data_IF_402291773081
#
_entry.id   IF_402291773081
#
_cell.length_a   1.000
_cell.length_b   1.000
_cell.length_c   1.000
_cell.angle_alpha   90.00
_cell.angle_beta   90.00
_cell.angle_gamma   90.00
#
_symmetry.space_group_name_H-M   'P 1'
#
loop_
_entity.id
_entity.type
_entity.pdbx_description
1 polymer ?
2 polymer ?
3 non-polymer ?
4 non-polymer ?
5 water ?
#
# COMPACT_ATOMS: atom_id res chain seq x y z
N UNK A 14 11.30 -9.64 23.19
CA UNK A 14 10.59 -9.35 21.95
C UNK A 14 9.38 -8.47 22.23
N UNK A 15 8.23 -9.10 22.48
CA UNK A 15 7.06 -8.40 23.00
C UNK A 15 7.36 -7.72 24.33
N UNK A 16 8.48 -8.12 24.94
CA UNK A 16 8.89 -7.60 26.24
C UNK A 16 9.64 -6.28 26.15
N UNK A 17 10.14 -5.94 24.97
CA UNK A 17 10.92 -4.72 24.79
C UNK A 17 10.09 -3.47 25.12
N UNK A 18 10.73 -2.51 25.78
CA UNK A 18 10.10 -1.20 25.97
C UNK A 18 10.16 -0.41 24.67
N UNK A 19 9.48 0.73 24.63
CA UNK A 19 9.55 1.60 23.45
C UNK A 19 11.00 1.98 23.13
N UNK A 20 11.75 2.41 24.13
CA UNK A 20 13.13 2.86 23.90
C UNK A 20 14.03 1.71 23.47
N UNK A 21 13.77 0.53 24.02
CA UNK A 21 14.55 -0.65 23.62
C UNK A 21 14.28 -1.05 22.18
N UNK A 22 13.03 -0.91 21.73
CA UNK A 22 12.66 -1.19 20.35
C UNK A 22 13.40 -0.25 19.39
N UNK A 23 13.40 1.04 19.73
CA UNK A 23 14.05 2.04 18.89
C UNK A 23 15.54 1.77 18.79
N UNK A 24 16.20 1.53 19.93
CA UNK A 24 17.61 1.21 19.93
C UNK A 24 17.94 -0.04 19.13
N UNK A 25 17.10 -1.07 19.26
CA UNK A 25 17.29 -2.31 18.48
C UNK A 25 17.25 -2.04 16.99
N UNK A 26 16.30 -1.23 16.56
CA UNK A 26 16.09 -0.99 15.13
C UNK A 26 17.17 -0.06 14.60
N UNK A 27 17.56 0.92 15.41
CA UNK A 27 18.68 1.79 15.02
C UNK A 27 19.97 0.98 14.88
N UNK A 28 20.24 0.07 15.81
CA UNK A 28 21.46 -0.75 15.77
C UNK A 28 21.47 -1.66 14.55
N UNK A 29 20.30 -2.08 14.12
CA UNK A 29 20.17 -3.05 13.03
C UNK A 29 20.33 -2.45 11.62
N UNK A 30 20.37 -1.12 11.52
CA UNK A 30 20.38 -0.45 10.23
C UNK A 30 21.54 -0.94 9.35
N UNK A 31 21.25 -1.18 8.06
CA UNK A 31 22.30 -1.59 7.11
C UNK A 31 23.12 -0.37 6.69
N UNK A 32 24.34 -0.59 6.21
CA UNK A 32 25.18 0.50 5.71
C UNK A 32 24.64 1.07 4.41
N UNK A 33 25.08 2.27 4.06
CA UNK A 33 24.76 2.81 2.75
C UNK A 33 25.84 2.31 1.79
N UNK A 34 25.43 1.53 0.80
CA UNK A 34 26.38 0.91 -0.12
C UNK A 34 26.71 1.84 -1.28
N UNK A 35 27.85 1.59 -1.93
CA UNK A 35 28.22 2.30 -3.16
C UNK A 35 27.77 1.52 -4.40
N UNK A 36 27.50 2.26 -5.48
CA UNK A 36 27.22 1.62 -6.77
C UNK A 36 28.49 1.44 -7.57
N UNK A 37 28.40 0.72 -8.67
CA UNK A 37 29.55 0.56 -9.55
C UNK A 37 29.59 1.61 -10.66
N UNK A 38 29.00 2.77 -10.39
CA UNK A 38 28.92 3.84 -11.39
C UNK A 38 30.29 4.13 -12.02
N UNK A 39 30.34 4.08 -13.35
CA UNK A 39 31.55 4.39 -14.11
C UNK A 39 31.39 5.73 -14.81
N UNK A 40 32.00 6.78 -14.26
CA UNK A 40 31.79 8.09 -14.88
C UNK A 40 32.57 8.30 -16.19
N UNK A 41 33.24 7.27 -16.71
CA UNK A 41 34.01 7.46 -17.95
C UNK A 41 33.12 7.44 -19.19
N UNK A 42 31.91 6.92 -19.02
CA UNK A 42 30.95 6.72 -20.12
C UNK A 42 29.57 7.29 -19.83
N UNK A 43 28.82 7.62 -20.89
CA UNK A 43 27.41 7.98 -20.70
C UNK A 43 26.60 6.74 -20.34
N UNK A 44 25.40 6.94 -19.80
CA UNK A 44 24.51 5.82 -19.51
C UNK A 44 23.92 5.27 -20.80
N UNK A 45 23.62 3.98 -20.80
CA UNK A 45 22.64 3.41 -21.72
C UNK A 45 21.48 2.89 -20.86
N UNK A 46 20.38 2.51 -21.50
CA UNK A 46 19.30 1.84 -20.74
C UNK A 46 19.83 0.61 -20.05
N UNK A 47 20.64 -0.16 -20.78
CA UNK A 47 21.20 -1.37 -20.24
C UNK A 47 22.16 -1.10 -19.08
N UNK A 48 23.05 -0.10 -19.22
CA UNK A 48 24.04 0.09 -18.17
C UNK A 48 23.40 0.71 -16.94
N UNK A 49 22.35 1.51 -17.12
CA UNK A 49 21.69 2.06 -15.96
C UNK A 49 20.94 0.96 -15.21
N UNK A 50 20.19 0.13 -15.92
CA UNK A 50 19.52 -0.99 -15.27
C UNK A 50 20.52 -1.93 -14.57
N UNK A 51 21.68 -2.14 -15.18
CA UNK A 51 22.71 -2.97 -14.57
C UNK A 51 23.20 -2.40 -13.26
N UNK A 52 23.42 -1.09 -13.22
CA UNK A 52 23.86 -0.44 -11.97
C UNK A 52 22.84 -0.59 -10.85
N UNK A 53 21.58 -0.33 -11.17
CA UNK A 53 20.53 -0.37 -10.17
C UNK A 53 20.31 -1.79 -9.66
N UNK A 54 20.36 -2.77 -10.55
CA UNK A 54 20.11 -4.14 -10.12
C UNK A 54 21.34 -4.71 -9.39
N UNK A 55 22.52 -4.30 -9.81
CA UNK A 55 23.73 -4.69 -9.10
C UNK A 55 23.72 -4.15 -7.68
N UNK A 56 23.31 -2.90 -7.52
CA UNK A 56 23.13 -2.30 -6.21
C UNK A 56 22.09 -3.06 -5.39
N UNK A 57 20.94 -3.31 -5.99
CA UNK A 57 19.83 -3.96 -5.28
C UNK A 57 20.31 -5.29 -4.74
N UNK A 58 21.05 -6.02 -5.57
CA UNK A 58 21.52 -7.34 -5.19
C UNK A 58 22.43 -7.31 -3.98
N UNK A 59 23.36 -6.36 -3.94
CA UNK A 59 24.23 -6.26 -2.78
C UNK A 59 23.46 -5.78 -1.55
N UNK A 60 22.46 -4.91 -1.75
CA UNK A 60 21.64 -4.45 -0.63
C UNK A 60 20.78 -5.57 -0.04
N UNK A 61 20.34 -6.49 -0.90
CA UNK A 61 19.52 -7.61 -0.45
C UNK A 61 20.25 -8.46 0.57
N UNK A 62 21.56 -8.64 0.41
CA UNK A 62 22.30 -9.43 1.37
C UNK A 62 22.27 -8.80 2.76
N UNK A 63 22.45 -7.48 2.83
CA UNK A 63 22.33 -6.75 4.08
C UNK A 63 20.89 -6.75 4.59
N UNK A 64 19.93 -6.76 3.67
CA UNK A 64 18.52 -6.72 4.09
C UNK A 64 18.16 -7.97 4.84
N UNK A 65 18.70 -9.10 4.39
CA UNK A 65 18.40 -10.37 5.02
C UNK A 65 18.94 -10.36 6.44
N UNK A 66 20.15 -9.83 6.62
CA UNK A 66 20.72 -9.79 7.96
C UNK A 66 20.01 -8.78 8.86
N UNK A 67 19.58 -7.68 8.27
CA UNK A 67 18.77 -6.70 8.98
C UNK A 67 17.45 -7.31 9.44
N UNK A 68 16.79 -8.05 8.56
CA UNK A 68 15.46 -8.59 8.88
C UNK A 68 15.56 -9.48 10.09
N UNK A 69 16.65 -10.24 10.17
CA UNK A 69 16.82 -11.16 11.29
C UNK A 69 17.01 -10.43 12.61
N UNK A 70 17.22 -9.11 12.57
CA UNK A 70 17.43 -8.35 13.80
C UNK A 70 16.21 -7.52 14.18
N UNK A 71 15.19 -7.57 13.34
CA UNK A 71 13.90 -6.96 13.67
C UNK A 71 13.17 -7.84 14.69
N UNK A 72 12.85 -7.28 15.87
CA UNK A 72 12.26 -8.08 16.95
C UNK A 72 11.11 -8.96 16.46
N UNK A 73 11.16 -10.24 16.82
CA UNK A 73 10.14 -11.19 16.43
C UNK A 73 10.30 -11.89 15.09
N UNK A 74 11.12 -11.34 14.20
CA UNK A 74 11.25 -11.93 12.87
C UNK A 74 11.85 -13.34 12.90
N UNK A 75 12.94 -13.57 13.65
CA UNK A 75 13.55 -14.91 13.58
C UNK A 75 12.76 -15.96 14.33
N UNK A 76 11.76 -15.53 15.10
CA UNK A 76 10.88 -16.49 15.75
C UNK A 76 9.92 -17.13 14.76
N UNK A 77 9.75 -16.49 13.59
CA UNK A 77 8.86 -17.01 12.58
C UNK A 77 9.49 -18.22 11.94
N UNK A 78 8.67 -19.12 11.39
CA UNK A 78 9.21 -20.22 10.59
C UNK A 78 10.01 -19.67 9.43
N UNK A 79 10.97 -20.45 8.94
CA UNK A 79 11.77 -20.06 7.78
C UNK A 79 10.88 -19.75 6.58
N UNK A 80 9.83 -20.53 6.37
CA UNK A 80 8.89 -20.27 5.28
C UNK A 80 8.22 -18.90 5.39
N UNK A 81 7.85 -18.50 6.60
CA UNK A 81 7.21 -17.21 6.78
C UNK A 81 8.21 -16.08 6.63
N UNK A 82 9.42 -16.29 7.14
CA UNK A 82 10.50 -15.31 6.89
C UNK A 82 10.73 -15.09 5.40
N UNK A 83 10.80 -16.18 4.63
CA UNK A 83 10.97 -16.10 3.17
C UNK A 83 9.81 -15.32 2.54
N UNK A 84 8.59 -15.71 2.89
CA UNK A 84 7.42 -15.05 2.35
C UNK A 84 7.38 -13.53 2.60
N UNK A 85 7.63 -13.13 3.85
CA UNK A 85 7.62 -11.69 4.18
C UNK A 85 8.66 -10.93 3.39
N UNK A 86 9.88 -11.48 3.30
CA UNK A 86 10.92 -10.80 2.54
C UNK A 86 10.62 -10.79 1.03
N UNK A 87 10.13 -11.91 0.49
CA UNK A 87 9.74 -11.92 -0.93
C UNK A 87 8.68 -10.86 -1.23
N UNK A 89 8.02 -8.03 0.53
CA UNK A 89 8.40 -6.65 0.89
C UNK A 89 9.71 -6.10 0.34
N UNK A 90 10.54 -6.91 -0.31
CA UNK A 90 11.94 -6.48 -0.52
C UNK A 90 12.04 -5.17 -1.31
N UNK A 91 11.16 -5.00 -2.29
CA UNK A 91 11.28 -3.78 -3.12
C UNK A 91 10.67 -2.57 -2.40
N UNK A 92 9.61 -2.76 -1.61
CA UNK A 92 9.14 -1.69 -0.73
C UNK A 92 10.25 -1.24 0.22
N UNK A 93 11.00 -2.21 0.72
CA UNK A 93 12.04 -1.91 1.70
C UNK A 93 13.21 -1.17 1.02
N UNK A 94 13.61 -1.60 -0.19
CA UNK A 94 14.63 -0.85 -0.92
C UNK A 94 14.16 0.57 -1.22
N UNK A 95 12.89 0.71 -1.60
CA UNK A 95 12.37 2.02 -1.98
C UNK A 95 12.21 2.98 -0.80
N UNK A 96 11.77 2.49 0.36
CA UNK A 96 11.61 3.43 1.47
C UNK A 96 13.00 3.86 1.93
N UNK A 97 13.98 2.96 1.81
CA UNK A 97 15.35 3.33 2.13
C UNK A 97 15.86 4.38 1.16
N UNK A 98 15.65 4.14 -0.13
CA UNK A 98 16.00 5.14 -1.14
C UNK A 98 15.35 6.50 -0.84
N UNK A 99 14.05 6.48 -0.54
CA UNK A 99 13.37 7.75 -0.30
C UNK A 99 13.93 8.47 0.94
N UNK A 100 14.22 7.69 1.98
CA UNK A 100 14.84 8.24 3.18
C UNK A 100 16.20 8.89 2.85
N UNK A 101 17.07 8.17 2.14
CA UNK A 101 18.42 8.67 1.76
C UNK A 101 18.36 9.94 0.93
N UNK A 102 17.28 10.06 0.16
CA UNK A 102 17.11 11.15 -0.77
C UNK A 102 16.45 12.40 -0.17
N UNK A 103 16.02 12.34 1.08
CA UNK A 103 15.29 13.47 1.69
C UNK A 103 15.99 14.80 1.62
N UNK A 104 17.28 14.81 1.91
CA UNK A 104 18.00 16.07 1.93
C UNK A 104 18.59 16.42 0.54
N UNK A 105 18.09 15.76 -0.51
CA UNK A 105 18.47 16.08 -1.89
C UNK A 105 17.25 16.36 -2.78
N UNK A 106 16.62 17.54 -2.66
CA UNK A 106 15.43 17.84 -3.45
C UNK A 106 15.61 17.58 -4.96
N UNK A 107 14.63 16.95 -5.59
CA UNK A 107 14.69 16.64 -7.00
C UNK A 107 15.66 15.54 -7.43
N UNK A 108 16.29 14.87 -6.47
CA UNK A 108 17.24 13.82 -6.81
C UNK A 108 16.99 12.55 -6.00
N UNK A 109 17.38 11.41 -6.56
CA UNK A 109 17.32 10.15 -5.85
C UNK A 109 18.73 9.66 -5.56
N UNK A 110 19.04 9.51 -4.27
CA UNK A 110 20.38 9.13 -3.86
C UNK A 110 20.42 7.61 -3.78
N UNK A 111 20.57 6.96 -4.94
CA UNK A 111 20.66 5.50 -4.95
C UNK A 111 21.88 5.05 -4.17
N UNK A 112 22.96 5.81 -4.34
CA UNK A 112 24.24 5.63 -3.66
C UNK A 112 24.92 6.99 -3.60
N UNK A 113 25.94 7.12 -2.74
CA UNK A 113 26.66 8.39 -2.64
C UNK A 113 27.32 8.75 -3.96
N UNK A 114 27.61 7.75 -4.79
CA UNK A 114 28.21 8.02 -6.09
C UNK A 114 27.22 7.85 -7.23
N UNK A 115 25.92 7.79 -6.89
CA UNK A 115 24.87 7.62 -7.88
C UNK A 115 23.62 8.40 -7.46
N UNK A 116 23.65 9.69 -7.75
CA UNK A 116 22.59 10.63 -7.40
C UNK A 116 21.92 11.05 -8.72
N UNK A 117 20.71 10.55 -8.96
CA UNK A 117 20.06 10.70 -10.26
C UNK A 117 18.86 11.65 -10.21
N UNK A 118 18.68 12.42 -11.29
CA UNK A 118 17.55 13.34 -11.42
C UNK A 118 16.49 12.69 -12.36
N UNK A 119 15.30 13.27 -12.46
CA UNK A 119 14.24 12.63 -13.25
C UNK A 119 14.61 12.59 -14.74
N UNK A 120 15.44 13.52 -15.19
CA UNK A 120 15.87 13.50 -16.58
C UNK A 120 16.81 12.31 -16.87
N UNK A 121 17.58 11.90 -15.87
CA UNK A 121 18.44 10.73 -16.01
C UNK A 121 17.60 9.45 -15.99
N UNK A 122 16.47 9.49 -15.27
CA UNK A 122 15.51 8.41 -15.26
C UNK A 122 14.93 8.08 -16.63
N UNK A 123 14.85 9.10 -17.48
CA UNK A 123 14.37 8.90 -18.86
C UNK A 123 15.26 7.98 -19.72
N UNK A 125 15.93 5.03 -19.04
CA UNK A 125 15.33 3.71 -19.05
C UNK A 125 13.86 3.82 -19.39
N UNK A 126 13.42 3.05 -20.39
CA UNK A 126 12.02 3.12 -20.81
C UNK A 126 11.10 2.81 -19.63
N UNK A 127 10.14 3.68 -19.39
CA UNK A 127 9.15 3.47 -18.33
C UNK A 127 9.62 3.80 -16.93
N UNK A 128 10.86 4.26 -16.82
CA UNK A 128 11.43 4.51 -15.50
C UNK A 128 11.12 5.89 -14.93
N UNK A 129 10.97 6.90 -15.78
CA UNK A 129 10.78 8.25 -15.25
C UNK A 129 9.50 8.34 -14.40
N UNK A 130 8.47 7.59 -14.80
CA UNK A 130 7.22 7.54 -14.03
C UNK A 130 7.46 7.08 -12.60
N UNK A 131 8.36 6.11 -12.45
CA UNK A 131 8.63 5.56 -11.14
C UNK A 131 9.54 6.51 -10.36
N UNK A 132 10.52 7.13 -11.02
CA UNK A 132 11.31 8.18 -10.38
C UNK A 132 10.43 9.30 -9.81
N UNK A 133 9.47 9.74 -10.62
CA UNK A 133 8.58 10.83 -10.21
C UNK A 133 7.80 10.47 -8.94
N UNK A 134 7.38 9.22 -8.81
CA UNK A 134 6.66 8.82 -7.60
C UNK A 134 7.61 8.77 -6.39
N UNK A 135 8.81 8.26 -6.60
CA UNK A 135 9.80 8.19 -5.53
C UNK A 135 10.19 9.60 -5.09
N UNK A 136 10.39 10.50 -6.04
CA UNK A 136 10.70 11.89 -5.71
C UNK A 136 9.57 12.56 -4.94
N UNK A 137 8.33 12.27 -5.31
CA UNK A 137 7.19 12.85 -4.63
C UNK A 137 7.14 12.36 -3.19
N UNK A 138 7.45 11.08 -3.00
CA UNK A 138 7.43 10.51 -1.67
C UNK A 138 8.54 11.10 -0.82
N UNK A 139 9.71 11.30 -1.41
CA UNK A 139 10.81 11.94 -0.69
C UNK A 139 10.43 13.34 -0.26
N UNK A 140 9.76 14.11 -1.12
CA UNK A 140 9.25 15.44 -0.77
C UNK A 140 8.24 15.40 0.37
N UNK A 141 7.38 14.40 0.35
CA UNK A 141 6.42 14.20 1.43
C UNK A 141 7.14 13.97 2.77
N UNK A 142 8.17 13.11 2.76
CA UNK A 142 9.02 12.87 3.94
C UNK A 142 9.59 14.16 4.47
N UNK A 143 10.14 14.95 3.55
CA UNK A 143 10.82 16.19 3.88
C UNK A 143 9.85 17.17 4.53
N UNK A 144 8.68 17.33 3.94
CA UNK A 144 7.73 18.30 4.43
C UNK A 144 7.10 17.88 5.77
N UNK A 145 7.05 16.56 6.01
CA UNK A 145 6.67 16.01 7.31
C UNK A 145 7.79 16.05 8.34
N UNK A 146 8.99 16.40 7.89
CA UNK A 146 10.17 16.28 8.75
C UNK A 146 10.29 14.89 9.41
N UNK A 147 10.11 13.85 8.60
CA UNK A 147 10.29 12.46 9.08
C UNK A 147 11.62 12.30 9.79
N UNK A 148 11.58 11.76 11.00
CA UNK A 148 12.78 11.51 11.80
C UNK A 148 13.32 10.10 11.60
N UNK A 149 14.62 9.93 11.82
CA UNK A 149 15.26 8.63 11.68
C UNK A 149 14.60 7.53 12.48
N UNK A 150 14.24 7.84 13.73
CA UNK A 150 13.54 6.86 14.55
C UNK A 150 12.18 6.44 14.00
N UNK A 151 11.47 7.35 13.34
CA UNK A 151 10.19 7.04 12.70
C UNK A 151 10.41 6.19 11.46
N UNK A 152 11.42 6.56 10.70
CA UNK A 152 11.78 5.80 9.51
C UNK A 152 12.03 4.32 9.83
N UNK A 153 12.87 4.03 10.81
CA UNK A 153 13.19 2.63 11.08
C UNK A 153 11.94 1.89 11.56
N UNK A 154 11.04 2.56 12.28
CA UNK A 154 9.77 1.92 12.64
C UNK A 154 8.95 1.57 11.40
N UNK A 155 8.87 2.49 10.45
CA UNK A 155 8.07 2.27 9.25
C UNK A 155 8.62 1.14 8.42
N UNK A 156 9.94 1.09 8.30
CA UNK A 156 10.55 0.07 7.45
C UNK A 156 10.32 -1.32 8.04
N UNK A 157 10.34 -1.43 9.37
CA UNK A 157 10.07 -2.70 10.03
C UNK A 157 8.60 -3.06 9.92
N UNK A 158 7.73 -2.05 9.92
CA UNK A 158 6.30 -2.31 9.75
C UNK A 158 6.06 -2.91 8.36
N UNK A 159 6.70 -2.34 7.34
CA UNK A 159 6.57 -2.88 5.98
C UNK A 159 6.96 -4.34 5.96
N UNK A 160 8.11 -4.65 6.56
CA UNK A 160 8.57 -6.04 6.57
C UNK A 160 7.55 -6.98 7.15
N UNK A 161 6.97 -6.61 8.29
CA UNK A 161 6.07 -7.50 8.99
C UNK A 161 4.63 -7.49 8.42
N UNK A 162 4.25 -6.39 7.78
CA UNK A 162 2.86 -6.22 7.32
C UNK A 162 2.58 -6.69 5.89
N UNK A 163 3.52 -6.46 4.97
CA UNK A 163 3.12 -6.49 3.56
C UNK A 163 2.64 -7.87 3.14
N UNK A 164 3.23 -8.92 3.71
CA UNK A 164 2.87 -10.26 3.30
C UNK A 164 2.06 -10.98 4.35
N UNK A 165 1.65 -10.26 5.40
CA UNK A 165 1.08 -10.92 6.58
C UNK A 165 -0.30 -11.55 6.40
N UNK A 166 -1.07 -11.17 5.38
CA UNK A 166 -2.40 -11.77 5.22
C UNK A 166 -2.41 -12.77 4.10
N UNK A 167 -1.27 -12.92 3.46
CA UNK A 167 -1.04 -14.03 2.57
C UNK A 167 -0.03 -14.97 3.24
N UNK A 179 0.86 -15.82 13.71
CA UNK A 179 0.36 -14.67 12.97
C UNK A 179 -0.12 -13.64 13.96
N UNK A 180 -0.72 -14.13 15.04
CA UNK A 180 -1.06 -13.30 16.17
C UNK A 180 0.21 -12.72 16.76
N UNK A 181 1.29 -13.46 16.65
CA UNK A 181 2.58 -13.00 17.13
C UNK A 181 3.06 -11.80 16.30
N UNK A 182 2.88 -11.89 14.99
CA UNK A 182 3.27 -10.79 14.12
C UNK A 182 2.52 -9.53 14.52
N UNK A 183 1.23 -9.67 14.82
CA UNK A 183 0.39 -8.51 15.13
C UNK A 183 0.71 -7.89 16.48
N UNK A 184 1.15 -8.72 17.43
CA UNK A 184 1.64 -8.20 18.69
C UNK A 184 2.88 -7.33 18.47
N UNK A 185 3.79 -7.79 17.62
CA UNK A 185 4.98 -7.00 17.32
C UNK A 185 4.57 -5.70 16.61
N UNK A 186 3.70 -5.80 15.62
CA UNK A 186 3.22 -4.60 14.94
C UNK A 186 2.57 -3.62 15.94
N UNK A 187 1.83 -4.14 16.91
CA UNK A 187 1.22 -3.27 17.92
C UNK A 187 2.32 -2.57 18.73
N UNK A 188 3.41 -3.29 19.01
CA UNK A 188 4.49 -2.72 19.79
C UNK A 188 5.18 -1.60 19.00
N UNK A 189 5.27 -1.77 17.70
CA UNK A 189 5.88 -0.72 16.89
C UNK A 189 4.97 0.51 16.85
N UNK A 190 3.67 0.30 16.83
CA UNK A 190 2.74 1.42 16.95
C UNK A 190 2.97 2.15 18.27
N UNK A 191 3.02 1.40 19.38
CA UNK A 191 3.26 2.01 20.70
C UNK A 191 4.52 2.88 20.66
N UNK A 192 5.52 2.35 19.96
CA UNK A 192 6.83 2.99 19.84
C UNK A 192 6.76 4.27 19.04
N UNK A 193 6.01 4.26 17.93
CA UNK A 193 5.83 5.49 17.15
C UNK A 193 5.18 6.56 18.00
N UNK A 194 4.15 6.17 18.77
CA UNK A 194 3.42 7.12 19.59
C UNK A 194 4.33 7.67 20.67
N UNK A 195 5.14 6.79 21.24
CA UNK A 195 6.12 7.15 22.25
C UNK A 195 7.06 8.23 21.73
N UNK A 196 7.59 8.01 20.52
CA UNK A 196 8.52 8.93 19.89
C UNK A 196 7.89 10.31 19.70
N UNK A 197 6.66 10.32 19.20
CA UNK A 197 5.95 11.58 18.96
C UNK A 197 5.64 12.35 20.23
N UNK A 198 5.19 11.65 21.27
CA UNK A 198 4.95 12.29 22.56
C UNK A 198 6.24 12.86 23.12
N UNK A 199 7.30 12.09 23.00
CA UNK A 199 8.61 12.50 23.46
C UNK A 199 9.09 13.75 22.70
N UNK A 200 8.67 13.90 21.45
CA UNK A 200 9.07 15.04 20.63
C UNK A 200 8.17 16.26 20.82
N UNK A 201 7.21 16.14 21.73
CA UNK A 201 6.39 17.28 22.09
C UNK A 201 5.02 17.38 21.45
N UNK A 202 4.65 16.43 20.59
CA UNK A 202 3.36 16.52 19.92
C UNK A 202 2.22 16.35 20.88
N UNK A 203 1.15 17.12 20.68
CA UNK A 203 -0.05 17.00 21.51
C UNK A 203 -0.71 15.64 21.26
N UNK A 204 -1.64 15.27 22.12
CA UNK A 204 -2.29 13.97 21.95
C UNK A 204 -2.99 13.85 20.58
N UNK A 205 -3.69 14.90 20.17
CA UNK A 205 -4.32 14.88 18.84
C UNK A 205 -3.30 14.85 17.71
N UNK A 206 -2.20 15.59 17.84
CA UNK A 206 -1.16 15.57 16.81
C UNK A 206 -0.55 14.20 16.66
N UNK A 207 -0.53 13.44 17.75
CA UNK A 207 0.07 12.11 17.73
C UNK A 207 -0.74 11.16 16.85
N UNK A 208 -2.07 11.11 17.02
CA UNK A 208 -2.82 10.19 16.17
C UNK A 208 -2.90 10.70 14.72
N UNK A 209 -2.86 12.02 14.54
CA UNK A 209 -2.88 12.56 13.18
C UNK A 209 -1.62 12.22 12.43
N UNK A 210 -0.47 12.34 13.11
CA UNK A 210 0.80 12.03 12.48
C UNK A 210 0.97 10.53 12.30
N UNK A 211 0.50 9.74 13.26
CA UNK A 211 0.56 8.28 13.10
C UNK A 211 -0.16 7.90 11.80
N UNK A 212 -1.34 8.45 11.59
CA UNK A 212 -2.10 8.17 10.36
C UNK A 212 -1.40 8.69 9.10
N UNK A 213 -0.84 9.90 9.15
CA UNK A 213 -0.12 10.43 7.98
C UNK A 213 1.04 9.51 7.59
N UNK A 214 1.79 9.04 8.58
CA UNK A 214 2.92 8.17 8.28
C UNK A 214 2.47 6.82 7.70
N UNK A 215 1.41 6.24 8.26
CA UNK A 215 0.98 4.92 7.82
C UNK A 215 0.31 4.97 6.46
N UNK A 216 -0.35 6.08 6.15
CA UNK A 216 -0.94 6.23 4.82
C UNK A 216 0.14 6.30 3.74
N UNK A 217 1.34 6.74 4.08
CA UNK A 217 2.40 6.73 3.06
C UNK A 217 2.78 5.30 2.69
N UNK A 218 2.56 4.35 3.61
CA UNK A 218 2.88 2.96 3.30
C UNK A 218 2.04 2.44 2.13
N UNK A 219 0.85 2.99 1.92
CA UNK A 219 0.02 2.63 0.78
C UNK A 219 0.66 3.11 -0.52
N UNK A 220 1.25 4.30 -0.47
CA UNK A 220 1.98 4.82 -1.63
C UNK A 220 3.25 4.01 -1.92
N UNK A 221 3.96 3.60 -0.88
CA UNK A 221 5.14 2.76 -1.11
C UNK A 221 4.78 1.40 -1.72
N UNK A 222 3.67 0.80 -1.26
CA UNK A 222 3.17 -0.45 -1.87
C UNK A 222 2.90 -0.25 -3.34
N UNK A 223 2.19 0.82 -3.67
CA UNK A 223 1.91 1.15 -5.05
C UNK A 223 3.18 1.26 -5.91
N UNK A 224 4.19 1.97 -5.39
CA UNK A 224 5.45 2.12 -6.12
C UNK A 224 6.16 0.79 -6.29
N UNK A 225 6.08 -0.05 -5.25
CA UNK A 225 6.68 -1.36 -5.35
C UNK A 225 6.00 -2.18 -6.45
N UNK A 226 4.68 -2.17 -6.49
CA UNK A 226 3.99 -2.93 -7.53
C UNK A 226 4.34 -2.42 -8.92
N UNK A 227 4.46 -1.12 -9.08
CA UNK A 227 4.84 -0.58 -10.39
C UNK A 227 6.29 -0.91 -10.72
N UNK A 228 7.17 -0.90 -9.73
CA UNK A 228 8.57 -1.19 -9.99
C UNK A 228 8.79 -2.66 -10.28
N UNK A 229 7.97 -3.50 -9.71
CA UNK A 229 8.08 -4.91 -9.96
C UNK A 229 7.68 -5.22 -11.40
N UNK A 230 6.63 -4.57 -11.83
CA UNK A 230 6.18 -4.74 -13.20
C UNK A 230 7.28 -4.25 -14.16
N UNK A 231 7.90 -3.13 -13.82
CA UNK A 231 8.98 -2.59 -14.60
C UNK A 231 10.16 -3.55 -14.70
N UNK A 232 10.62 -4.04 -13.56
CA UNK A 232 11.74 -4.98 -13.55
C UNK A 232 11.43 -6.24 -14.35
N UNK A 233 10.21 -6.75 -14.22
CA UNK A 233 9.78 -7.88 -15.04
C UNK A 233 9.89 -7.58 -16.52
N UNK A 234 9.50 -6.37 -16.91
CA UNK A 234 9.56 -5.97 -18.32
C UNK A 234 11.01 -5.86 -18.82
N UNK A 235 11.92 -5.39 -17.97
CA UNK A 235 13.35 -5.33 -18.31
C UNK A 235 13.94 -6.72 -18.48
N UNK A 236 13.60 -7.62 -17.57
CA UNK A 236 13.97 -9.03 -17.69
C UNK A 236 13.47 -9.66 -18.97
N UNK A 238 12.59 -8.43 -21.67
CA UNK A 238 13.18 -7.84 -22.87
C UNK A 238 14.69 -8.08 -22.97
N UNK A 239 15.25 -8.90 -22.09
CA UNK A 239 16.70 -9.14 -22.05
C UNK A 239 17.53 -7.85 -22.01
N UNK A 240 17.02 -6.86 -21.30
CA UNK A 240 17.74 -5.60 -21.15
C UNK A 240 18.93 -5.79 -20.20
N UNK A 241 18.72 -6.59 -19.16
CA UNK A 241 19.70 -6.75 -18.10
C UNK A 241 19.64 -8.19 -17.57
N UNK A 242 20.81 -8.79 -17.33
CA UNK A 242 20.89 -10.10 -16.70
C UNK A 242 20.70 -9.99 -15.19
N UNK A 243 19.67 -10.62 -14.66
CA UNK A 243 19.43 -10.52 -13.23
C UNK A 243 20.10 -11.67 -12.47
N UNK A 244 20.57 -11.38 -11.25
CA UNK A 244 21.14 -12.41 -10.40
C UNK A 244 20.14 -13.51 -10.10
N UNK A 245 20.62 -14.68 -9.68
CA UNK A 245 19.70 -15.75 -9.33
C UNK A 245 18.77 -15.27 -8.21
N UNK A 246 19.30 -14.54 -7.24
CA UNK A 246 18.49 -14.04 -6.13
C UNK A 246 17.39 -13.12 -6.63
N UNK A 247 17.74 -12.16 -7.47
CA UNK A 247 16.74 -11.23 -8.00
C UNK A 247 15.69 -11.96 -8.81
N UNK A 248 16.10 -12.96 -9.58
CA UNK A 248 15.15 -13.74 -10.36
C UNK A 248 14.13 -14.43 -9.46
N UNK A 249 14.59 -14.93 -8.32
CA UNK A 249 13.66 -15.64 -7.44
C UNK A 249 12.80 -14.66 -6.68
N UNK A 250 13.34 -13.51 -6.28
CA UNK A 250 12.58 -12.49 -5.57
C UNK A 250 11.49 -11.95 -6.49
N UNK A 251 11.82 -11.78 -7.77
CA UNK A 251 10.89 -11.28 -8.75
C UNK A 251 9.81 -12.34 -9.04
N UNK A 252 10.25 -13.59 -9.13
CA UNK A 252 9.36 -14.71 -9.44
C UNK A 252 8.29 -14.95 -8.37
N UNK A 253 8.59 -14.57 -7.13
CA UNK A 253 7.66 -14.67 -6.01
C UNK A 253 6.40 -13.86 -6.24
N UNK A 254 6.51 -12.87 -7.12
CA UNK A 254 5.41 -11.96 -7.40
C UNK A 254 4.59 -12.42 -8.60
N UNK A 255 5.04 -13.50 -9.23
CA UNK A 255 4.25 -14.30 -10.16
C UNK A 255 3.50 -13.45 -11.18
N UNK B 15 -15.86 19.61 7.62
CA UNK B 15 -14.91 20.69 7.40
C UNK B 15 -14.74 21.47 8.70
N UNK B 16 -15.89 21.93 9.19
CA UNK B 16 -16.11 22.42 10.54
C UNK B 16 -17.05 21.45 11.22
N UNK B 17 -17.12 20.23 10.68
CA UNK B 17 -18.05 19.23 11.16
C UNK B 17 -17.61 18.65 12.48
N UNK B 18 -18.57 18.27 13.33
CA UNK B 18 -18.21 17.49 14.50
C UNK B 18 -17.97 16.04 14.06
N UNK B 19 -17.25 15.30 14.90
CA UNK B 19 -17.02 13.88 14.70
C UNK B 19 -18.32 13.15 14.34
N UNK B 20 -19.38 13.34 15.13
CA UNK B 20 -20.62 12.61 14.87
C UNK B 20 -21.29 13.07 13.57
N UNK B 21 -21.11 14.35 13.25
CA UNK B 21 -21.66 14.91 12.02
C UNK B 21 -20.98 14.35 10.79
N UNK B 22 -19.66 14.18 10.89
CA UNK B 22 -18.86 13.55 9.85
C UNK B 22 -19.35 12.13 9.62
N UNK B 23 -19.53 11.38 10.70
CA UNK B 23 -20.01 10.00 10.63
C UNK B 23 -21.41 9.93 10.01
N UNK B 24 -22.32 10.79 10.45
CA UNK B 24 -23.66 10.85 9.89
C UNK B 24 -23.60 11.17 8.40
N UNK B 25 -22.75 12.14 8.07
CA UNK B 25 -22.56 12.55 6.68
C UNK B 25 -22.10 11.38 5.82
N UNK B 26 -21.13 10.63 6.34
CA UNK B 26 -20.57 9.52 5.57
C UNK B 26 -21.56 8.36 5.47
N UNK B 27 -22.32 8.10 6.54
CA UNK B 27 -23.32 7.03 6.49
C UNK B 27 -24.42 7.37 5.49
N UNK B 28 -24.86 8.63 5.50
CA UNK B 28 -25.93 9.08 4.61
C UNK B 28 -25.51 9.05 3.15
N UNK B 29 -24.22 9.26 2.91
CA UNK B 29 -23.70 9.32 1.54
C UNK B 29 -23.52 7.95 0.89
N UNK B 30 -23.70 6.88 1.66
CA UNK B 30 -23.42 5.52 1.18
C UNK B 30 -24.21 5.16 -0.08
N UNK B 31 -23.55 4.54 -1.06
CA UNK B 31 -24.23 4.12 -2.28
C UNK B 31 -25.11 2.92 -2.03
N UNK B 32 -26.04 2.65 -2.94
CA UNK B 32 -26.95 1.53 -2.76
C UNK B 32 -26.26 0.19 -3.00
N UNK B 33 -26.84 -0.89 -2.52
CA UNK B 33 -26.30 -2.21 -2.84
C UNK B 33 -27.00 -2.69 -4.11
N UNK B 34 -26.22 -2.93 -5.17
CA UNK B 34 -26.80 -3.32 -6.46
C UNK B 34 -26.88 -4.85 -6.61
N UNK B 35 -27.74 -5.30 -7.53
CA UNK B 35 -27.86 -6.73 -7.83
C UNK B 35 -27.20 -7.11 -9.16
N UNK B 36 -26.91 -8.39 -9.30
CA UNK B 36 -26.50 -8.97 -10.57
C UNK B 36 -27.73 -9.36 -11.39
N UNK B 37 -27.52 -9.78 -12.64
CA UNK B 37 -28.62 -10.20 -13.52
C UNK B 37 -29.34 -11.43 -12.96
N UNK B 44 -21.26 -21.34 -15.62
CA UNK B 44 -20.68 -20.02 -15.88
C UNK B 44 -19.26 -20.13 -16.43
N UNK B 45 -19.04 -19.55 -17.60
CA UNK B 45 -17.73 -19.55 -18.24
C UNK B 45 -16.84 -18.42 -17.74
N UNK B 46 -15.60 -18.42 -18.22
CA UNK B 46 -14.69 -17.30 -18.03
C UNK B 46 -15.35 -16.02 -18.52
N UNK B 47 -16.09 -16.14 -19.61
CA UNK B 47 -16.68 -14.98 -20.27
C UNK B 47 -17.89 -14.44 -19.53
N UNK B 48 -18.74 -15.34 -19.04
CA UNK B 48 -19.95 -14.92 -18.36
C UNK B 48 -19.67 -14.36 -16.97
N UNK B 49 -18.81 -15.03 -16.20
CA UNK B 49 -18.51 -14.51 -14.89
C UNK B 49 -17.87 -13.12 -15.04
N UNK B 50 -16.94 -12.97 -15.97
CA UNK B 50 -16.31 -11.66 -16.14
C UNK B 50 -17.31 -10.62 -16.63
N UNK B 51 -18.27 -11.08 -17.44
CA UNK B 51 -19.36 -10.23 -17.87
C UNK B 51 -20.20 -9.71 -16.72
N UNK B 52 -20.61 -10.60 -15.81
CA UNK B 52 -21.38 -10.18 -14.64
C UNK B 52 -20.57 -9.26 -13.72
N UNK B 53 -19.32 -9.61 -13.47
CA UNK B 53 -18.52 -8.82 -12.55
C UNK B 53 -18.28 -7.43 -13.11
N UNK B 54 -17.91 -7.35 -14.39
CA UNK B 54 -17.67 -6.06 -15.03
C UNK B 54 -18.95 -5.27 -15.24
N UNK B 55 -20.06 -5.94 -15.53
CA UNK B 55 -21.35 -5.27 -15.64
C UNK B 55 -21.70 -4.61 -14.31
N UNK B 56 -21.51 -5.35 -13.22
CA UNK B 56 -21.76 -4.87 -11.86
C UNK B 56 -20.86 -3.67 -11.52
N UNK B 57 -19.57 -3.82 -11.78
CA UNK B 57 -18.60 -2.75 -11.51
C UNK B 57 -18.98 -1.45 -12.24
N UNK B 58 -19.41 -1.60 -13.48
CA UNK B 58 -19.79 -0.45 -14.29
C UNK B 58 -20.98 0.27 -13.66
N UNK B 59 -21.97 -0.48 -13.20
CA UNK B 59 -23.15 0.16 -12.64
C UNK B 59 -22.82 0.80 -11.30
N UNK B 60 -21.95 0.16 -10.52
CA UNK B 60 -21.52 0.68 -9.23
C UNK B 60 -20.69 1.95 -9.35
N UNK B 61 -19.91 2.04 -10.42
CA UNK B 61 -19.10 3.20 -10.69
C UNK B 61 -19.92 4.48 -10.82
N UNK B 62 -21.08 4.38 -11.47
CA UNK B 62 -21.96 5.54 -11.58
C UNK B 62 -22.35 6.05 -10.19
N UNK B 63 -22.73 5.11 -9.30
CA UNK B 63 -23.10 5.48 -7.93
C UNK B 63 -21.91 5.98 -7.11
N UNK B 64 -20.72 5.46 -7.40
CA UNK B 64 -19.51 5.91 -6.71
C UNK B 64 -19.24 7.40 -6.89
N UNK B 65 -19.44 7.89 -8.11
CA UNK B 65 -19.26 9.30 -8.36
C UNK B 65 -20.18 10.17 -7.51
N UNK B 66 -21.45 9.76 -7.37
CA UNK B 66 -22.38 10.53 -6.54
C UNK B 66 -21.97 10.49 -5.07
N UNK B 67 -21.53 9.32 -4.62
CA UNK B 67 -21.02 9.18 -3.27
C UNK B 67 -19.83 10.10 -3.05
N UNK B 68 -18.90 10.11 -4.00
CA UNK B 68 -17.68 10.90 -3.84
C UNK B 68 -18.00 12.38 -3.66
N UNK B 69 -18.97 12.89 -4.42
CA UNK B 69 -19.38 14.28 -4.30
C UNK B 69 -19.95 14.62 -2.92
N UNK B 70 -20.32 13.59 -2.15
CA UNK B 70 -20.85 13.80 -0.81
C UNK B 70 -19.84 13.54 0.32
N UNK B 71 -18.66 13.06 -0.01
CA UNK B 71 -17.60 13.00 0.99
C UNK B 71 -17.21 14.43 1.35
N UNK B 72 -17.39 14.82 2.62
CA UNK B 72 -17.21 16.22 3.02
C UNK B 72 -15.85 16.72 2.55
N UNK B 73 -15.85 17.83 1.83
CA UNK B 73 -14.62 18.45 1.36
C UNK B 73 -14.20 18.11 -0.06
N UNK B 74 -14.72 17.01 -0.60
CA UNK B 74 -14.32 16.53 -1.93
C UNK B 74 -14.65 17.51 -3.06
N UNK B 75 -15.86 18.06 -3.06
CA UNK B 75 -16.25 18.94 -4.15
C UNK B 75 -15.59 20.30 -4.01
N UNK B 76 -14.85 20.51 -2.94
CA UNK B 76 -14.10 21.75 -2.78
C UNK B 76 -12.79 21.70 -3.56
N UNK B 77 -12.39 20.48 -3.94
CA UNK B 77 -11.21 20.30 -4.78
C UNK B 77 -11.52 20.72 -6.22
N UNK B 78 -10.50 21.01 -7.01
CA UNK B 78 -10.73 21.30 -8.42
C UNK B 78 -11.32 20.08 -9.10
N UNK B 79 -11.97 20.30 -10.24
CA UNK B 79 -12.49 19.22 -11.06
C UNK B 79 -11.38 18.23 -11.44
N UNK B 80 -10.23 18.78 -11.83
CA UNK B 80 -9.10 17.96 -12.24
C UNK B 80 -8.66 17.04 -11.11
N UNK B 81 -8.63 17.57 -9.90
CA UNK B 81 -8.26 16.78 -8.76
C UNK B 81 -9.31 15.70 -8.47
N UNK B 82 -10.58 16.06 -8.61
CA UNK B 82 -11.66 15.12 -8.37
C UNK B 82 -11.57 13.93 -9.31
N UNK B 83 -11.34 14.22 -10.58
CA UNK B 83 -11.16 13.19 -11.59
C UNK B 83 -9.97 12.30 -11.24
N UNK B 84 -8.86 12.94 -10.91
CA UNK B 84 -7.64 12.21 -10.62
C UNK B 84 -7.83 11.23 -9.45
N UNK B 85 -8.43 11.68 -8.36
CA UNK B 85 -8.56 10.84 -7.18
C UNK B 85 -9.48 9.67 -7.45
N UNK B 86 -10.58 9.92 -8.15
CA UNK B 86 -11.49 8.84 -8.49
C UNK B 86 -10.85 7.85 -9.45
N UNK B 87 -10.17 8.34 -10.50
CA UNK B 87 -9.46 7.42 -11.41
C UNK B 87 -8.41 6.55 -10.69
N UNK B 89 -8.43 5.71 -7.38
CA UNK B 89 -8.98 4.93 -6.27
C UNK B 89 -10.14 3.98 -6.57
N UNK B 90 -10.74 4.05 -7.77
CA UNK B 90 -12.03 3.39 -7.95
C UNK B 90 -12.00 1.90 -7.65
N UNK B 91 -10.96 1.18 -8.06
CA UNK B 91 -10.98 -0.26 -7.83
C UNK B 91 -10.70 -0.56 -6.36
N UNK B 92 -9.89 0.25 -5.69
CA UNK B 92 -9.74 0.11 -4.23
C UNK B 92 -11.08 0.28 -3.52
N UNK B 93 -11.85 1.23 -4.02
CA UNK B 93 -13.13 1.54 -3.42
C UNK B 93 -14.14 0.42 -3.69
N UNK B 94 -14.16 -0.11 -4.91
CA UNK B 94 -15.01 -1.27 -5.19
C UNK B 94 -14.61 -2.42 -4.31
N UNK B 95 -13.30 -2.62 -4.16
CA UNK B 95 -12.83 -3.74 -3.37
C UNK B 95 -13.10 -3.62 -1.87
N UNK B 96 -12.93 -2.44 -1.28
CA UNK B 96 -13.19 -2.37 0.15
C UNK B 96 -14.69 -2.55 0.37
N UNK B 97 -15.51 -2.08 -0.58
CA UNK B 97 -16.94 -2.30 -0.48
C UNK B 97 -17.28 -3.77 -0.48
N UNK B 98 -16.66 -4.50 -1.39
CA UNK B 98 -16.89 -5.92 -1.54
C UNK B 98 -16.50 -6.66 -0.26
N UNK B 99 -15.30 -6.37 0.22
CA UNK B 99 -14.80 -7.01 1.42
C UNK B 99 -15.74 -6.75 2.60
N UNK B 100 -16.20 -5.51 2.74
CA UNK B 100 -17.18 -5.17 3.77
C UNK B 100 -18.48 -5.98 3.62
N UNK B 101 -19.02 -6.05 2.41
CA UNK B 101 -20.25 -6.83 2.19
C UNK B 101 -20.06 -8.29 2.57
N UNK B 102 -18.84 -8.77 2.41
CA UNK B 102 -18.55 -10.20 2.52
C UNK B 102 -18.18 -10.62 3.92
N UNK B 103 -18.14 -9.65 4.83
CA UNK B 103 -17.51 -9.87 6.12
C UNK B 103 -18.24 -10.96 6.92
N UNK B 104 -19.57 -11.02 6.84
CA UNK B 104 -20.31 -12.03 7.61
C UNK B 104 -20.53 -13.34 6.83
N UNK B 105 -19.77 -13.50 5.74
CA UNK B 105 -19.84 -14.70 4.93
C UNK B 105 -18.46 -15.32 4.73
N UNK B 106 -17.93 -15.99 5.78
CA UNK B 106 -16.61 -16.63 5.70
C UNK B 106 -16.44 -17.47 4.44
N UNK B 107 -15.34 -17.28 3.71
CA UNK B 107 -15.07 -18.07 2.53
C UNK B 107 -15.80 -17.67 1.26
N UNK B 108 -16.64 -16.65 1.33
CA UNK B 108 -17.40 -16.22 0.17
C UNK B 108 -17.25 -14.73 -0.07
N UNK B 109 -17.47 -14.32 -1.32
CA UNK B 109 -17.47 -12.92 -1.69
C UNK B 109 -18.87 -12.54 -2.16
N UNK B 110 -19.47 -11.60 -1.44
CA UNK B 110 -20.82 -11.14 -1.75
C UNK B 110 -20.73 -9.95 -2.70
N UNK B 111 -20.51 -10.26 -3.99
CA UNK B 111 -20.49 -9.24 -5.04
C UNK B 111 -21.84 -8.51 -5.09
N UNK B 112 -22.91 -9.27 -5.01
CA UNK B 112 -24.27 -8.75 -4.82
C UNK B 112 -25.06 -9.77 -4.04
N UNK B 113 -26.22 -9.37 -3.50
CA UNK B 113 -27.01 -10.31 -2.70
C UNK B 113 -27.39 -11.58 -3.47
N UNK B 114 -27.51 -11.47 -4.80
CA UNK B 114 -27.79 -12.63 -5.63
C UNK B 114 -26.57 -13.12 -6.43
N UNK B 115 -25.38 -12.67 -6.03
CA UNK B 115 -24.13 -13.18 -6.59
C UNK B 115 -23.12 -13.38 -5.48
N UNK B 116 -23.30 -14.46 -4.73
CA UNK B 116 -22.44 -14.78 -3.61
C UNK B 116 -21.55 -15.93 -4.03
N UNK B 117 -20.29 -15.61 -4.34
CA UNK B 117 -19.36 -16.58 -4.94
C UNK B 117 -18.40 -17.12 -3.90
N UNK B 118 -18.31 -18.44 -3.80
CA UNK B 118 -17.35 -18.98 -2.86
C UNK B 118 -16.01 -19.05 -3.55
N UNK B 119 -14.99 -19.34 -2.75
CA UNK B 119 -13.63 -19.26 -3.20
C UNK B 119 -13.35 -19.98 -4.53
N UNK B 120 -13.87 -21.18 -4.69
CA UNK B 120 -13.56 -22.01 -5.86
C UNK B 120 -14.19 -21.54 -7.17
N UNK B 121 -15.27 -20.76 -7.09
CA UNK B 121 -15.90 -20.27 -8.32
C UNK B 121 -14.97 -19.26 -8.99
N UNK B 122 -13.97 -18.78 -8.27
CA UNK B 122 -12.98 -17.90 -8.85
C UNK B 122 -12.06 -18.57 -9.83
N UNK B 123 -11.96 -19.88 -9.79
CA UNK B 123 -11.16 -20.63 -10.76
C UNK B 123 -11.75 -20.63 -12.18
N UNK B 125 -12.26 -18.16 -13.92
CA UNK B 125 -11.56 -17.15 -14.64
C UNK B 125 -10.07 -17.24 -14.41
N UNK B 126 -9.31 -17.22 -15.47
CA UNK B 126 -7.87 -17.33 -15.33
C UNK B 126 -7.31 -16.15 -14.55
N UNK B 127 -6.42 -16.44 -13.61
CA UNK B 127 -5.77 -15.44 -12.81
C UNK B 127 -6.60 -14.90 -11.67
N UNK B 128 -7.83 -15.38 -11.55
CA UNK B 128 -8.78 -14.76 -10.64
C UNK B 128 -8.70 -15.31 -9.21
N UNK B 129 -8.39 -16.59 -9.07
CA UNK B 129 -8.46 -17.20 -7.74
C UNK B 129 -7.49 -16.53 -6.76
N UNK B 130 -6.30 -16.13 -7.22
CA UNK B 130 -5.37 -15.47 -6.32
C UNK B 130 -5.93 -14.14 -5.82
N UNK B 131 -6.70 -13.46 -6.66
CA UNK B 131 -7.29 -12.20 -6.25
C UNK B 131 -8.42 -12.50 -5.27
N UNK B 132 -9.25 -13.49 -5.58
CA UNK B 132 -10.26 -13.93 -4.63
C UNK B 132 -9.65 -14.21 -3.25
N UNK B 133 -8.53 -14.93 -3.22
CA UNK B 133 -7.86 -15.26 -1.96
C UNK B 133 -7.44 -14.01 -1.18
N UNK B 134 -6.91 -13.01 -1.85
CA UNK B 134 -6.55 -11.78 -1.16
C UNK B 134 -7.79 -11.06 -0.62
N UNK B 135 -8.88 -11.06 -1.38
CA UNK B 135 -10.09 -10.38 -0.91
C UNK B 135 -10.69 -11.09 0.29
N UNK B 136 -10.69 -12.41 0.22
CA UNK B 136 -11.18 -13.27 1.30
C UNK B 136 -10.31 -13.09 2.56
N UNK B 137 -9.00 -13.04 2.37
CA UNK B 137 -8.10 -12.80 3.50
C UNK B 137 -8.36 -11.43 4.17
N UNK B 138 -8.67 -10.43 3.38
CA UNK B 138 -8.97 -9.09 3.90
C UNK B 138 -10.29 -9.13 4.65
N UNK B 139 -11.26 -9.83 4.08
CA UNK B 139 -12.54 -9.98 4.73
C UNK B 139 -12.41 -10.70 6.08
N UNK B 140 -11.63 -11.78 6.13
CA UNK B 140 -11.28 -12.43 7.39
C UNK B 140 -10.69 -11.45 8.41
N UNK B 141 -9.74 -10.64 7.96
CA UNK B 141 -9.07 -9.68 8.83
C UNK B 141 -10.08 -8.69 9.41
N UNK B 142 -10.99 -8.17 8.58
CA UNK B 142 -12.06 -7.31 9.05
C UNK B 142 -12.91 -7.99 10.11
N UNK B 143 -13.20 -9.26 9.87
CA UNK B 143 -14.01 -10.01 10.81
C UNK B 143 -13.27 -10.23 12.12
N UNK B 144 -11.99 -10.62 12.03
CA UNK B 144 -11.20 -10.75 13.24
C UNK B 144 -11.18 -9.45 14.07
N UNK B 145 -11.15 -8.31 13.38
CA UNK B 145 -11.08 -7.02 14.07
C UNK B 145 -12.44 -6.51 14.51
N UNK B 146 -13.49 -7.22 14.12
CA UNK B 146 -14.85 -6.72 14.30
C UNK B 146 -14.98 -5.28 13.79
N UNK B 147 -14.60 -5.08 12.54
CA UNK B 147 -14.71 -3.77 11.92
C UNK B 147 -16.15 -3.28 11.95
N UNK B 148 -16.36 -2.04 12.34
CA UNK B 148 -17.71 -1.48 12.44
C UNK B 148 -18.09 -0.67 11.20
N UNK B 149 -19.38 -0.57 10.91
CA UNK B 149 -19.85 0.21 9.76
C UNK B 149 -19.32 1.62 9.74
N UNK B 150 -19.27 2.26 10.92
CA UNK B 150 -18.80 3.64 10.98
C UNK B 150 -17.32 3.77 10.67
N UNK B 151 -16.55 2.77 11.09
CA UNK B 151 -15.13 2.70 10.75
C UNK B 151 -14.93 2.48 9.25
N UNK B 152 -15.73 1.58 8.69
CA UNK B 152 -15.66 1.26 7.28
C UNK B 152 -15.86 2.48 6.40
N UNK B 153 -16.84 3.32 6.69
CA UNK B 153 -17.08 4.47 5.82
C UNK B 153 -15.96 5.51 5.98
N UNK B 154 -15.35 5.60 7.16
CA UNK B 154 -14.16 6.45 7.30
C UNK B 154 -13.04 5.92 6.43
N UNK B 155 -12.78 4.61 6.49
CA UNK B 155 -11.68 4.06 5.70
C UNK B 155 -11.89 4.27 4.20
N UNK B 156 -13.14 4.14 3.75
CA UNK B 156 -13.38 4.24 2.32
C UNK B 156 -13.14 5.67 1.84
N UNK B 157 -13.53 6.65 2.66
CA UNK B 157 -13.23 8.04 2.35
C UNK B 157 -11.72 8.35 2.38
N UNK B 158 -10.99 7.74 3.31
CA UNK B 158 -9.53 7.91 3.33
C UNK B 158 -8.90 7.39 2.04
N UNK B 159 -9.34 6.23 1.58
CA UNK B 159 -8.85 5.68 0.32
C UNK B 159 -9.07 6.66 -0.83
N UNK B 160 -10.27 7.23 -0.93
CA UNK B 160 -10.55 8.22 -1.97
C UNK B 160 -9.58 9.41 -1.94
N UNK B 161 -9.34 9.94 -0.73
CA UNK B 161 -8.54 11.15 -0.59
C UNK B 161 -7.04 10.88 -0.61
N UNK B 162 -6.63 9.67 -0.25
CA UNK B 162 -5.20 9.36 -0.11
C UNK B 162 -4.57 8.81 -1.37
N UNK B 163 -5.32 8.04 -2.14
CA UNK B 163 -4.63 7.13 -3.03
C UNK B 163 -3.93 7.85 -4.18
N UNK B 164 -4.42 9.02 -4.58
CA UNK B 164 -3.78 9.77 -5.64
C UNK B 164 -3.13 11.04 -5.14
N UNK B 166 -0.34 12.25 -3.53
CA UNK B 166 1.04 12.55 -3.84
C UNK B 166 1.29 12.58 -5.35
N UNK B 167 0.26 12.24 -6.12
CA UNK B 167 0.31 12.50 -7.56
C UNK B 167 -0.05 13.96 -7.84
N UNK B 180 -3.04 21.27 0.61
CA UNK B 180 -3.11 21.29 2.07
C UNK B 180 -4.53 21.03 2.55
N UNK B 181 -5.51 21.47 1.77
CA UNK B 181 -6.91 21.25 2.13
C UNK B 181 -7.23 19.76 2.25
N UNK B 182 -6.69 18.94 1.36
CA UNK B 182 -6.92 17.51 1.42
C UNK B 182 -6.33 16.92 2.71
N UNK B 183 -5.14 17.38 3.09
CA UNK B 183 -4.52 16.84 4.29
C UNK B 183 -5.33 17.19 5.54
N UNK B 184 -6.00 18.34 5.52
CA UNK B 184 -6.82 18.72 6.65
C UNK B 184 -8.09 17.90 6.73
N UNK B 185 -8.68 17.56 5.58
CA UNK B 185 -9.82 16.64 5.55
C UNK B 185 -9.38 15.25 6.00
N UNK B 186 -8.22 14.80 5.53
CA UNK B 186 -7.71 13.53 5.99
C UNK B 186 -7.50 13.52 7.51
N UNK B 187 -6.92 14.58 8.07
CA UNK B 187 -6.76 14.65 9.53
C UNK B 187 -8.11 14.59 10.24
N UNK B 188 -9.09 15.29 9.70
CA UNK B 188 -10.45 15.24 10.25
C UNK B 188 -11.01 13.81 10.28
N UNK B 189 -10.73 13.01 9.26
CA UNK B 189 -11.27 11.65 9.28
C UNK B 189 -10.53 10.75 10.29
N UNK B 190 -9.23 10.97 10.43
CA UNK B 190 -8.47 10.31 11.51
C UNK B 190 -9.07 10.67 12.86
N UNK B 191 -9.40 11.95 13.05
CA UNK B 191 -10.05 12.39 14.29
C UNK B 191 -11.34 11.64 14.51
N UNK B 192 -12.05 11.40 13.41
CA UNK B 192 -13.36 10.77 13.46
C UNK B 192 -13.22 9.29 13.82
N UNK B 193 -12.25 8.59 13.24
CA UNK B 193 -11.97 7.20 13.64
C UNK B 193 -11.64 7.09 15.11
N UNK B 194 -10.80 8.00 15.61
CA UNK B 194 -10.39 7.96 17.01
C UNK B 194 -11.59 8.24 17.93
N UNK B 195 -12.44 9.18 17.52
CA UNK B 195 -13.68 9.50 18.24
C UNK B 195 -14.54 8.26 18.39
N UNK B 196 -14.73 7.55 17.28
CA UNK B 196 -15.50 6.32 17.30
C UNK B 196 -14.91 5.32 18.28
N UNK B 197 -13.59 5.21 18.32
CA UNK B 197 -12.95 4.22 19.19
C UNK B 197 -13.04 4.64 20.65
N UNK B 198 -12.89 5.94 20.90
CA UNK B 198 -13.04 6.44 22.26
C UNK B 198 -14.46 6.19 22.74
N UNK B 199 -15.42 6.43 21.87
CA UNK B 199 -16.83 6.24 22.20
C UNK B 199 -17.12 4.76 22.50
N UNK B 200 -16.36 3.88 21.84
CA UNK B 200 -16.48 2.45 22.04
C UNK B 200 -15.84 1.96 23.35
N UNK B 201 -15.10 2.84 24.02
CA UNK B 201 -14.52 2.49 25.31
C UNK B 201 -13.05 2.06 25.30
N UNK B 202 -12.41 2.15 24.15
CA UNK B 202 -11.02 1.75 24.03
C UNK B 202 -10.11 2.73 24.77
N UNK B 203 -9.07 2.19 25.41
CA UNK B 203 -8.05 3.01 26.04
C UNK B 203 -7.29 3.77 24.96
N UNK B 204 -6.50 4.76 25.35
CA UNK B 204 -5.72 5.52 24.38
C UNK B 204 -4.76 4.60 23.65
N UNK B 205 -4.13 3.68 24.39
CA UNK B 205 -3.22 2.73 23.76
C UNK B 205 -3.97 1.86 22.75
N UNK B 206 -5.16 1.40 23.11
CA UNK B 206 -5.94 0.57 22.19
C UNK B 206 -6.44 1.33 20.94
N UNK B 207 -6.76 2.61 21.13
CA UNK B 207 -7.18 3.47 20.03
C UNK B 207 -6.07 3.60 18.99
N UNK B 208 -4.87 3.88 19.46
CA UNK B 208 -3.76 4.08 18.52
C UNK B 208 -3.38 2.77 17.85
N UNK B 209 -3.36 1.68 18.60
CA UNK B 209 -3.11 0.37 18.00
C UNK B 209 -4.15 0.02 16.93
N UNK B 210 -5.43 0.27 17.22
CA UNK B 210 -6.46 -0.11 16.27
C UNK B 210 -6.45 0.80 15.06
N UNK B 211 -6.15 2.07 15.27
CA UNK B 211 -6.01 2.99 14.15
C UNK B 211 -4.93 2.49 13.19
N UNK B 212 -3.78 2.13 13.74
CA UNK B 212 -2.69 1.59 12.90
C UNK B 212 -3.11 0.31 12.20
N UNK B 213 -3.80 -0.60 12.90
CA UNK B 213 -4.22 -1.87 12.30
C UNK B 213 -5.13 -1.62 11.09
N UNK B 214 -6.09 -0.71 11.24
CA UNK B 214 -6.99 -0.36 10.16
C UNK B 214 -6.26 0.27 8.96
N UNK B 215 -5.35 1.19 9.21
CA UNK B 215 -4.67 1.86 8.11
C UNK B 215 -3.66 0.93 7.41
N UNK B 216 -3.08 -0.03 8.12
CA UNK B 216 -2.20 -1.00 7.47
C UNK B 216 -2.98 -1.88 6.51
N UNK B 217 -4.26 -2.06 6.76
CA UNK B 217 -5.07 -2.82 5.81
C UNK B 217 -5.18 -2.09 4.46
N UNK B 218 -5.11 -0.76 4.46
CA UNK B 218 -5.17 -0.01 3.21
C UNK B 218 -3.99 -0.30 2.27
N UNK B 219 -2.84 -0.71 2.84
CA UNK B 219 -1.69 -1.10 2.03
C UNK B 219 -2.01 -2.38 1.28
N UNK B 220 -2.69 -3.31 1.96
CA UNK B 220 -3.12 -4.52 1.29
C UNK B 220 -4.19 -4.24 0.24
N UNK B 221 -5.09 -3.31 0.52
CA UNK B 221 -6.13 -2.98 -0.44
C UNK B 221 -5.51 -2.33 -1.68
N UNK B 222 -4.46 -1.53 -1.50
CA UNK B 222 -3.74 -0.97 -2.64
C UNK B 222 -3.12 -2.08 -3.47
N UNK B 223 -2.48 -3.05 -2.81
CA UNK B 223 -1.88 -4.18 -3.51
C UNK B 223 -2.91 -4.94 -4.35
N UNK B 224 -4.08 -5.18 -3.77
CA UNK B 224 -5.11 -5.93 -4.50
C UNK B 224 -5.61 -5.14 -5.69
N UNK B 225 -5.75 -3.82 -5.53
CA UNK B 225 -6.19 -3.00 -6.65
C UNK B 225 -5.16 -3.02 -7.78
N UNK B 226 -3.87 -2.91 -7.45
CA UNK B 226 -2.82 -3.02 -8.46
C UNK B 226 -2.92 -4.35 -9.21
N UNK B 227 -3.07 -5.45 -8.48
CA UNK B 227 -3.18 -6.76 -9.13
C UNK B 227 -4.46 -6.88 -9.96
N UNK B 228 -5.55 -6.36 -9.43
CA UNK B 228 -6.83 -6.47 -10.09
C UNK B 228 -6.79 -5.66 -11.36
N UNK B 229 -6.06 -4.55 -11.34
CA UNK B 229 -5.98 -3.67 -12.50
C UNK B 229 -5.23 -4.35 -13.64
N UNK B 230 -4.14 -5.03 -13.29
CA UNK B 230 -3.41 -5.84 -14.27
C UNK B 230 -4.30 -6.93 -14.85
N UNK B 231 -5.12 -7.54 -14.00
CA UNK B 231 -5.96 -8.62 -14.45
C UNK B 231 -7.00 -8.11 -15.44
N UNK B 232 -7.64 -6.99 -15.08
CA UNK B 232 -8.68 -6.40 -15.92
C UNK B 232 -8.09 -6.00 -17.26
N UNK B 233 -6.87 -5.46 -17.21
CA UNK B 233 -6.18 -5.07 -18.44
C UNK B 233 -5.98 -6.28 -19.37
N UNK B 234 -5.62 -7.42 -18.78
CA UNK B 234 -5.34 -8.62 -19.57
C UNK B 234 -6.63 -9.18 -20.18
N UNK B 235 -7.76 -9.00 -19.48
CA UNK B 235 -9.02 -9.47 -20.02
C UNK B 235 -9.46 -8.57 -21.17
N UNK B 236 -9.28 -7.26 -21.02
CA UNK B 236 -9.53 -6.31 -22.11
C UNK B 236 -8.74 -6.67 -23.37
N UNK B 238 -7.42 -9.44 -24.26
CA UNK B 238 -7.87 -10.67 -24.87
C UNK B 238 -9.16 -10.39 -25.66
N UNK B 239 -9.82 -9.29 -25.32
CA UNK B 239 -11.12 -8.86 -25.89
C UNK B 239 -12.21 -9.93 -25.85
N UNK B 240 -12.11 -10.79 -24.85
CA UNK B 240 -13.16 -11.72 -24.45
C UNK B 240 -14.49 -11.05 -24.14
N UNK B 241 -14.44 -10.22 -23.10
CA UNK B 241 -15.58 -9.62 -22.42
C UNK B 241 -15.85 -8.18 -22.88
N UNK B 242 -17.11 -7.85 -23.20
CA UNK B 242 -17.37 -6.43 -23.48
C UNK B 242 -17.21 -5.54 -22.23
N UNK B 243 -16.33 -4.54 -22.32
CA UNK B 243 -16.16 -3.58 -21.23
C UNK B 243 -16.82 -2.26 -21.60
N UNK B 244 -17.52 -1.66 -20.64
CA UNK B 244 -18.21 -0.40 -20.88
C UNK B 244 -17.22 0.72 -21.15
N UNK B 245 -17.66 1.76 -21.85
CA UNK B 245 -16.79 2.90 -22.11
C UNK B 245 -16.29 3.56 -20.83
N UNK B 246 -17.17 3.68 -19.83
CA UNK B 246 -16.76 4.23 -18.55
C UNK B 246 -15.65 3.38 -17.93
N UNK B 247 -15.84 2.07 -17.99
CA UNK B 247 -14.87 1.16 -17.38
C UNK B 247 -13.52 1.23 -18.10
N UNK B 248 -13.56 1.35 -19.43
CA UNK B 248 -12.35 1.47 -20.24
C UNK B 248 -11.57 2.76 -19.93
N UNK B 249 -12.30 3.83 -19.64
CA UNK B 249 -11.64 5.09 -19.27
C UNK B 249 -11.03 5.01 -17.87
N UNK B 250 -11.74 4.40 -16.93
CA UNK B 250 -11.22 4.24 -15.57
C UNK B 250 -10.00 3.34 -15.58
N UNK B 251 -9.99 2.35 -16.45
CA UNK B 251 -8.86 1.43 -16.57
C UNK B 251 -7.69 2.15 -17.24
N UNK B 252 -7.99 2.87 -18.30
CA UNK B 252 -7.00 3.62 -19.08
C UNK B 252 -6.16 4.60 -18.25
N UNK B 253 -6.78 5.21 -17.25
CA UNK B 253 -6.10 6.14 -16.35
C UNK B 253 -4.89 5.52 -15.66
N UNK B 254 -4.83 4.19 -15.62
CA UNK B 254 -3.73 3.50 -14.97
C UNK B 254 -2.64 3.06 -15.96
N UNK B 255 -2.98 3.08 -17.24
CA UNK B 255 -2.05 2.66 -18.30
C UNK B 255 -1.81 1.15 -18.28
N UNK C 2 14.19 -26.14 -2.21
CA UNK C 2 13.86 -24.91 -1.47
C UNK C 2 14.52 -23.67 -2.12
N UNK C 3 13.86 -22.53 -2.00
CA UNK C 3 14.33 -21.27 -2.56
C UNK C 3 15.72 -20.91 -1.99
N UNK C 5 16.70 -18.10 -0.96
CA UNK C 5 16.48 -17.29 0.23
C UNK C 5 16.35 -18.14 1.49
N UNK C 6 15.69 -19.29 1.38
CA UNK C 6 15.47 -20.19 2.51
C UNK C 6 16.82 -20.60 3.16
N UNK C 7 17.73 -20.90 2.27
CA UNK C 7 19.10 -21.26 2.64
C UNK C 7 19.84 -20.00 3.16
N UNK C 9 18.88 -17.39 4.58
CA UNK C 9 18.40 -16.95 5.89
C UNK C 9 19.06 -17.72 7.07
N UNK C 10 19.60 -18.87 6.78
CA UNK C 10 20.19 -19.71 7.84
C UNK C 10 21.68 -19.41 8.19
N UNK C 11 22.34 -18.77 7.27
CA UNK C 11 23.73 -18.43 7.44
C UNK C 11 23.74 -17.23 8.37
N UNK C 12 23.55 -17.53 9.61
CA UNK C 12 23.48 -16.52 10.64
C UNK D 2 -12.54 10.56 -19.44
N UNK D 3 -12.83 11.50 -20.38
CA UNK D 3 -13.85 12.55 -20.44
C UNK D 3 -15.20 12.25 -19.74
N UNK D 5 -16.13 11.10 -17.00
CA UNK D 5 -16.03 11.42 -15.59
C UNK D 5 -16.09 12.89 -15.34
N UNK D 6 -15.42 13.60 -16.20
CA UNK D 6 -15.38 15.05 -16.15
C UNK D 6 -16.80 15.64 -16.08
N UNK D 7 -17.67 15.19 -16.97
CA UNK D 7 -19.06 15.70 -17.00
C UNK D 7 -19.92 15.09 -15.90
N UNK D 9 -19.33 14.34 -13.07
CA UNK D 9 -19.10 15.02 -11.82
C UNK D 9 -19.67 16.39 -11.85
N UNK D 10 -20.12 16.81 -13.01
CA UNK D 10 -20.71 18.14 -13.16
C UNK D 10 -22.20 17.96 -13.13
N UNK D 11 -22.69 17.38 -14.20
#
# INVERSE_FOLDING_TARGET
>A
MDPMIKRSKKNSLALSLTADQMVSALLDAEPPILYSEYDPTRPFSEASMMGLLTNLADRELVHMINWAKRVPGFVDLTLHDQVHLLEXAWLEILMIGLVWRSMEHPGKLLFAPNLLLDRNQGKXVEGMVEIFDMLLATSSRFRMMNLQGEEFVCLKSIILLNSGVYTFLSSTLKSLEEKDHIHRVLDKITDTLIHLMAKAGLTLQQQHQRLAQLLLILSHIRHMSNKGMEHLYSMKXKNVVPLSDLLLEMLDAHRLHAPTS
>B
MDPMIKRSKKNSLALSLTADQMVSALLDAEPPILYSEYDPTRPFSEASMMGLLTNLADRELVHMINWAKRVPGFVDLTLHDQVHLLEXAWLEILMIGLVWRSMEHPGKLLFAPNLLLDRNQGKXVEGMVEIFDMLLATSSRFRMMNLQGEEFVCLKSIILLNSGVYTFLSSTLKSLEEKDHIHRVLDKITDTLIHLMAKAGLTLQQQHQRLAQLLLILSHIRHMSNKGMEHLYSMKXKNVVPLSDLLLEMLDAHRLHAPTS
>C
XHKXLHRXLQDSX
>D
XHKXLHRXLQDSX
#
